data_IF_074351102283
#
_entry.id   IF_074351102283
#
_cell.length_a   1.000
_cell.length_b   1.000
_cell.length_c   1.000
_cell.angle_alpha   90.00
_cell.angle_beta   90.00
_cell.angle_gamma   90.00
#
_symmetry.space_group_name_H-M   'P 1'
#
loop_
_entity.id
_entity.type
_entity.pdbx_description
1 polymer ?
#
# COMPACT_ATOMS: atom_id res chain seq x y z
N UNK A 1 0.02 -33.46 -2.04
CA UNK A 1 0.12 -32.29 -2.78
C UNK A 1 -1.27 -31.73 -2.27
N UNK A 2 -1.10 -30.37 -1.93
CA UNK A 2 -1.93 -29.63 -1.50
C UNK A 2 -2.33 -28.48 -2.27
N UNK A 3 -3.68 -27.99 -3.10
CA UNK A 3 -4.48 -26.93 -3.57
C UNK A 3 -3.50 -25.74 -3.47
N UNK A 4 -3.33 -25.01 -4.46
CA UNK A 4 -2.64 -23.99 -4.67
C UNK A 4 -3.09 -22.70 -3.97
N UNK A 5 -2.34 -22.14 -3.16
CA UNK A 5 -2.60 -20.60 -2.35
C UNK A 5 -2.55 -19.57 -3.30
N UNK A 6 -4.06 -18.75 -3.49
CA UNK A 6 -4.60 -18.35 -4.21
C UNK A 6 -4.00 -16.57 -4.31
N UNK A 7 -3.11 -16.30 -5.62
CA UNK A 7 -2.64 -14.92 -5.71
C UNK A 7 -3.80 -14.04 -5.18
N UNK A 8 -3.41 -13.35 -3.47
CA UNK A 8 -4.34 -12.25 -3.38
C UNK A 8 -3.89 -11.19 -4.63
N UNK A 9 -5.42 -10.95 -4.91
CA UNK A 9 -5.62 -9.60 -6.09
C UNK A 9 -5.09 -8.24 -5.50
N UNK A 10 -3.79 -7.14 -5.86
CA UNK A 10 -3.87 -6.11 -5.31
C UNK A 10 -4.76 -5.01 -6.47
N UNK A 11 -5.69 -4.35 -5.12
CA UNK A 11 -6.61 -4.05 -5.01
C UNK A 11 -6.02 -2.19 -5.77
N UNK A 12 -6.30 -1.74 -6.96
CA UNK A 12 -6.03 -0.34 -6.73
C UNK A 12 -7.50 1.02 -6.49
N UNK A 13 -7.33 1.61 -5.59
CA UNK A 13 -8.37 2.63 -5.18
C UNK A 13 -8.11 3.58 -6.04
N UNK A 14 -9.24 4.38 -6.55
CA UNK A 14 -9.10 6.21 -7.27
C UNK A 14 -10.04 6.56 -6.24
N UNK A 15 -8.74 7.54 -5.39
CA UNK A 15 -9.48 8.60 -4.74
C UNK A 15 -9.99 9.78 -5.22
N UNK A 16 -11.22 10.33 -4.82
CA UNK A 16 -12.02 10.93 -5.43
C UNK A 16 -11.63 12.94 -5.17
N UNK A 17 -10.27 12.84 -4.53
CA UNK A 17 -9.64 14.47 -4.03
C UNK A 17 -8.12 13.98 -3.49
N UNK A 18 -7.74 14.37 -2.11
CA UNK A 18 -6.28 14.10 -1.24
C UNK A 18 -5.95 12.89 -1.26
N UNK A 19 -6.84 11.73 -1.59
CA UNK A 19 -6.77 10.46 -1.19
C UNK A 19 -6.56 9.97 0.36
N UNK A 20 -6.51 11.32 1.25
CA UNK A 20 -6.40 10.85 2.84
C UNK A 20 -7.77 10.13 3.52
N UNK A 21 -9.18 10.63 3.55
CA UNK A 21 -9.90 9.95 3.76
C UNK A 21 -10.14 8.65 3.39
N UNK A 22 -9.64 8.23 2.11
CA UNK A 22 -9.96 6.58 1.38
C UNK A 22 -8.50 5.85 2.53
N UNK A 23 -7.29 6.81 2.73
CA UNK A 23 -6.28 5.86 3.27
C UNK A 23 -6.32 6.04 4.42
N UNK A 24 -7.24 6.81 5.42
CA UNK A 24 -7.35 6.62 7.04
C UNK A 24 -8.76 5.35 6.72
N UNK A 25 -9.72 5.19 5.83
CA UNK A 25 -10.67 4.51 5.81
C UNK A 25 -10.34 3.06 5.65
N UNK A 26 -9.30 2.70 4.70
CA UNK A 26 -8.94 1.81 4.62
C UNK A 26 -8.00 1.16 5.36
N UNK A 27 -7.36 1.65 6.10
CA UNK A 27 -6.78 1.37 7.35
C UNK A 27 -6.95 0.97 8.48
N UNK A 28 -8.64 1.28 8.64
CA UNK A 28 -9.63 1.04 9.60
C UNK A 28 -10.13 -0.85 9.31
N UNK A 29 -9.48 -1.42 8.15
CA UNK A 29 -9.48 -3.09 7.93
C UNK A 29 -8.54 -3.87 8.60
N UNK A 30 -8.89 -4.66 9.52
CA UNK A 30 -7.86 -5.87 9.54
C UNK A 30 -7.28 -6.35 8.49
N UNK A 31 -5.92 -6.33 8.35
CA UNK A 31 -4.52 -6.79 7.32
C UNK A 31 -4.87 -5.52 6.12
N UNK A 32 -5.37 -4.58 6.15
CA UNK A 32 -5.03 -3.56 4.94
C UNK A 32 -3.85 -2.70 5.36
N UNK A 33 -2.82 -2.18 4.92
CA UNK A 33 -1.49 -1.01 4.88
C UNK A 33 -1.87 -0.72 3.67
N UNK A 34 -2.65 0.72 3.54
CA UNK A 34 -3.00 1.62 2.28
C UNK A 34 -1.95 2.78 2.85
N UNK A 35 -1.32 2.69 1.74
CA UNK A 35 -0.19 4.17 1.43
C UNK A 35 -0.90 5.23 0.24
N UNK A 36 -0.76 5.61 0.95
CA UNK A 36 -0.61 7.34 0.06
C UNK A 36 0.57 7.97 -0.75
N UNK A 37 0.70 7.82 -1.82
CA UNK A 37 1.69 7.61 -2.66
C UNK A 37 1.52 8.60 -3.50
N UNK A 38 2.37 10.16 -3.24
CA UNK A 38 2.35 11.44 -4.27
C UNK A 38 3.46 11.39 -5.25
N UNK A 39 4.27 10.44 -5.19
CA UNK A 39 5.89 10.56 -5.79
C UNK A 39 6.26 8.76 -6.14
N UNK A 40 7.23 8.67 -6.98
CA UNK A 40 8.00 7.23 -6.89
C UNK A 40 8.53 6.93 -5.45
N UNK A 41 9.01 8.08 -5.11
CA UNK A 41 9.87 7.58 -3.66
C UNK A 41 8.96 7.14 -2.90
N UNK A 42 7.85 7.85 -2.40
CA UNK A 42 6.62 7.44 -1.75
C UNK A 42 5.91 6.14 -2.03
N UNK A 43 6.00 5.45 -3.32
CA UNK A 43 5.86 4.69 -3.76
C UNK A 43 6.72 3.25 -3.34
N UNK A 44 7.58 3.20 -3.94
CA UNK A 44 8.64 2.46 -3.35
C UNK A 44 9.56 2.03 -1.52
N UNK A 45 9.02 3.25 -1.23
CA UNK A 45 8.67 3.24 0.43
C UNK A 45 7.51 2.48 1.33
N UNK A 46 6.53 2.88 0.12
CA UNK A 46 5.34 2.37 1.03
C UNK A 46 4.93 0.95 0.90
N UNK A 47 5.25 0.64 -0.70
CA UNK A 47 5.76 -1.12 -0.90
C UNK A 47 6.94 -2.21 -0.11
N UNK A 48 7.84 -1.34 -0.15
CA UNK A 48 9.28 -1.87 0.15
C UNK A 48 9.27 -2.01 1.54
N UNK A 49 9.35 -0.90 2.14
CA UNK A 49 9.39 -0.59 3.85
C UNK A 49 8.12 -0.88 5.02
N UNK A 50 6.83 -1.26 3.74
CA UNK A 50 5.69 -1.11 5.11
C UNK A 50 5.13 -1.91 4.29
N UNK A 51 5.29 -2.72 3.38
CA UNK A 51 4.91 -3.59 2.52
C UNK A 51 2.92 -3.47 2.56
N UNK A 52 2.99 -2.12 1.68
CA UNK A 52 1.50 -1.59 1.96
C UNK A 52 1.11 -2.79 0.43
N UNK A 53 -0.27 -3.14 0.68
CA UNK A 53 -1.06 -3.90 0.12
C UNK A 53 -2.33 -3.17 -1.21
N UNK A 54 -2.53 -1.61 -0.56
CA UNK A 54 -3.40 -0.80 -1.03
C UNK A 54 -2.46 0.30 -1.58
N UNK A 55 -2.42 0.84 -2.82
CA UNK A 55 -2.05 1.88 -3.19
C UNK A 55 -3.22 2.70 -3.33
N UNK A 56 -2.79 3.97 -2.54
CA UNK A 56 -3.68 5.33 -2.65
C UNK A 56 -3.21 6.51 -3.26
N UNK A 57 -3.71 7.29 -4.40
CA UNK A 57 -3.70 8.52 -5.27
C UNK A 57 -3.87 9.36 -5.06
N UNK A 58 -3.45 10.33 -4.70
CA UNK A 58 -3.74 11.91 -4.85
C UNK A 58 -4.62 12.48 -6.25
N UNK A 59 -5.50 12.11 -6.98
CA UNK A 59 -6.11 11.80 -8.15
C UNK A 59 -6.00 13.27 -8.69
N UNK A 60 -5.96 14.73 -7.77
CA UNK A 60 -6.24 16.18 -8.42
C UNK A 60 -4.62 16.64 -8.24
N UNK A 61 -3.81 15.85 -8.16
CA UNK A 61 -2.30 16.34 -7.94
C UNK A 61 -1.54 15.88 -8.67
N UNK A 62 -1.48 14.74 -9.36
CA UNK A 62 -0.76 14.02 -10.22
C UNK A 62 -1.12 14.43 -11.61
N UNK A 63 -0.29 14.07 -12.41
CA UNK A 63 -0.76 14.09 -14.14
C UNK A 63 -1.09 12.89 -14.57
N UNK A 64 -1.53 12.24 -15.54
CA UNK A 64 -1.57 11.33 -16.20
C UNK A 64 -0.03 10.41 -15.85
N UNK A 65 0.79 10.69 -16.60
CA UNK A 65 1.80 9.74 -16.49
C UNK A 65 2.87 9.61 -14.84
N UNK A 66 2.66 11.22 -14.35
CA UNK A 66 3.08 10.70 -13.00
C UNK A 66 2.63 9.22 -11.91
N UNK A 67 0.99 9.51 -12.62
CA UNK A 67 0.50 8.11 -11.84
C UNK A 67 0.77 7.18 -12.35
N UNK A 68 1.11 6.60 -13.70
CA UNK A 68 1.36 5.42 -13.91
C UNK A 68 2.57 5.09 -13.58
N UNK A 69 3.64 6.30 -13.42
CA UNK A 69 4.62 5.90 -13.08
C UNK A 69 5.03 5.25 -10.99
N UNK A 70 4.19 6.10 -10.46
CA UNK A 70 3.88 5.65 -9.19
C UNK A 70 3.17 4.23 -8.98
N UNK A 71 2.39 3.84 -10.02
CA UNK A 71 1.71 2.53 -9.96
C UNK A 71 2.70 1.73 -10.55
N UNK A 72 3.79 1.54 -11.69
CA UNK A 72 4.71 0.73 -11.78
C UNK A 72 5.66 0.48 -10.46
N UNK A 73 6.22 1.74 -10.12
CA UNK A 73 7.47 1.51 -9.62
C UNK A 73 6.91 0.44 -7.94
N UNK A 74 5.22 1.19 -7.38
CA UNK A 74 4.61 0.12 -6.45
C UNK A 74 4.56 -1.36 -6.67
N UNK A 75 3.64 -1.46 -8.15
CA UNK A 75 3.71 -2.75 -8.17
C UNK A 75 5.08 -3.94 -8.32
N UNK A 76 5.90 -2.86 -9.11
CA UNK A 76 7.41 -3.32 -9.04
C UNK A 76 8.54 -3.26 -7.85
N UNK A 77 7.74 -3.14 -7.19
CA UNK A 77 8.65 -3.43 -6.11
C UNK A 77 8.32 -4.04 -4.65
N UNK A 78 9.53 -4.94 -4.82
CA UNK A 78 9.49 -6.22 -3.37
C UNK A 78 9.49 -5.82 -2.35
N UNK A 79 8.81 -6.40 -1.21
CA UNK A 79 9.09 -6.35 0.33
C UNK A 79 10.28 -6.46 0.27
N UNK A 80 11.12 -5.27 1.41
CA UNK A 80 12.63 -5.43 1.89
C UNK A 80 12.33 -6.68 2.85
N UNK A 81 11.70 -6.84 3.76
CA UNK A 81 11.58 -8.13 5.08
C UNK A 81 12.32 -7.10 6.34
N UNK A 82 13.13 -8.00 6.59
CA UNK A 82 14.61 -7.90 7.89
C UNK A 82 13.58 -6.45 9.08
N UNK A 83 14.29 -5.56 9.05
CA UNK A 83 13.69 -4.47 9.64
C UNK A 83 12.74 -3.99 9.47
N UNK A 84 12.29 -4.31 8.00
CA UNK A 84 10.27 -3.54 8.51
C UNK A 84 9.73 -4.83 8.47
N UNK A 85 9.97 -5.62 8.44
CA UNK A 85 9.09 -6.91 8.86
C UNK A 85 8.73 -6.68 10.50
N UNK A 86 9.29 -6.44 10.90
CA UNK A 86 9.36 -6.07 12.49
C UNK A 86 8.38 -4.97 12.90
N UNK A 87 7.91 -3.56 12.09
CA UNK A 87 7.53 -2.78 12.27
C UNK A 87 5.72 -3.19 11.38
N UNK A 88 5.88 -3.89 10.30
CA UNK A 88 4.56 -4.79 9.81
C UNK A 88 3.96 -5.52 10.98
N UNK A 89 5.25 -5.96 11.56
CA UNK A 89 4.31 -7.42 13.11
C UNK A 89 3.55 -6.38 14.34
N UNK A 90 4.19 -5.02 14.35
CA UNK A 90 3.94 -3.86 15.64
C UNK A 90 2.06 -4.20 14.82
N UNK A 91 2.28 -3.02 13.43
CA UNK A 91 0.60 -2.56 13.04
C UNK A 91 -0.15 -4.08 12.81
N UNK A 92 0.05 -4.85 12.69
CA UNK A 92 -0.63 -6.36 13.00
C UNK A 92 -1.18 -6.66 14.89
N UNK A 93 -0.23 -6.09 15.51
CA UNK A 93 -0.83 -6.74 16.93
C UNK A 93 -1.81 -5.55 17.57
N UNK A 94 -1.40 -4.27 16.61
CA UNK A 94 -2.55 -3.14 16.45
C UNK A 94 -4.09 -3.03 16.80
N UNK A 95 -3.90 -3.78 15.37
CA UNK A 95 -5.45 -4.57 14.56
C UNK A 95 -5.77 -5.27 15.60
N UNK A 96 -5.69 -6.40 16.53
CA UNK A 96 -5.99 -7.24 17.72
C UNK A 96 -6.41 -6.72 18.86
N UNK A 97 -6.55 -5.58 19.33
CA UNK A 97 -6.53 -4.71 20.30
C UNK A 97 -5.62 -4.17 21.58
N UNK A 98 -4.30 -4.53 20.95
CA UNK A 98 -3.23 -3.92 21.89
C UNK A 98 -3.06 -4.59 23.02
#
# INVERSE_FOLDING_TARGET
MRPGEGRAGRAGHRARGSGLGETIACNKLPGIRAGLCHDVWTAEISRGNNDSNVLVLPAKRLTGDQAREIVATWLGTPFKGGKHARRVAQIAALEQGG
#
